data_IF_815610231270
#
_entry.id   IF_815610231270
#
_cell.length_a   1.000
_cell.length_b   1.000
_cell.length_c   1.000
_cell.angle_alpha   90.00
_cell.angle_beta   90.00
_cell.angle_gamma   90.00
#
_symmetry.space_group_name_H-M   'P 1'
#
loop_
_entity.id
_entity.type
_entity.pdbx_description
1 polymer ?
#
# COMPACT_ATOMS: atom_id res chain seq x y z
N UNK A 1 14.79 -18.13 -10.32
CA UNK A 1 15.84 -17.01 -11.31
C UNK A 1 15.76 -15.51 -11.77
N UNK A 2 15.26 -14.20 -10.53
CA UNK A 2 15.00 -12.84 -10.74
C UNK A 2 15.64 -12.11 -10.43
N UNK A 3 17.29 -12.10 -10.29
CA UNK A 3 18.30 -11.39 -10.09
C UNK A 3 17.99 -10.79 -11.89
N UNK A 4 18.14 -8.82 -11.20
CA UNK A 4 18.78 -7.68 -12.38
C UNK A 4 19.50 -7.46 -11.77
N UNK A 5 20.68 -7.72 -13.31
CA UNK A 5 22.00 -7.30 -13.27
C UNK A 5 22.14 -5.83 -13.91
N UNK A 6 22.33 -5.25 -13.65
CA UNK A 6 23.02 -3.37 -14.03
C UNK A 6 24.38 -3.91 -13.89
N UNK A 7 25.14 -2.63 -14.92
CA UNK A 7 26.34 -2.29 -15.09
C UNK A 7 26.75 -1.70 -13.51
N UNK A 8 27.69 -2.18 -12.68
CA UNK A 8 28.38 -1.30 -12.02
C UNK A 8 28.28 -0.13 -11.50
N UNK A 9 28.76 0.97 -13.07
CA UNK A 9 28.64 2.32 -13.05
C UNK A 9 27.38 2.64 -13.13
N UNK A 10 26.45 1.90 -13.93
CA UNK A 10 24.83 2.26 -13.55
C UNK A 10 24.22 2.44 -12.58
N UNK A 11 24.73 1.26 -11.57
CA UNK A 11 23.88 1.26 -10.59
C UNK A 11 24.85 2.38 -9.68
N UNK A 12 25.88 2.12 -9.72
CA UNK A 12 26.36 3.71 -8.76
C UNK A 12 25.73 4.46 -9.02
N UNK A 13 25.44 5.30 -9.72
CA UNK A 13 25.01 6.60 -10.51
C UNK A 13 23.20 5.81 -10.04
N UNK A 14 22.57 5.33 -10.13
CA UNK A 14 21.06 5.32 -9.89
C UNK A 14 21.16 5.71 -8.44
N UNK A 15 21.97 4.86 -7.39
CA UNK A 15 22.38 4.87 -6.12
C UNK A 15 22.44 6.51 -5.54
N UNK A 16 22.70 7.62 -6.43
CA UNK A 16 22.92 8.48 -5.92
C UNK A 16 21.71 9.31 -5.85
N UNK A 17 20.74 8.41 -6.96
CA UNK A 17 19.43 9.47 -7.15
C UNK A 17 18.02 9.34 -6.54
N UNK A 18 18.32 7.66 -6.09
CA UNK A 18 17.04 6.62 -5.08
C UNK A 18 17.97 6.72 -4.07
N UNK A 19 16.34 6.97 -2.71
CA UNK A 19 16.92 6.52 -1.29
C UNK A 19 16.52 5.04 -1.36
N UNK A 20 17.44 4.69 -0.83
CA UNK A 20 17.84 3.17 -0.92
C UNK A 20 16.15 2.43 0.43
N UNK A 21 15.68 1.33 -0.07
CA UNK A 21 14.10 1.22 1.01
C UNK A 21 13.60 1.92 0.48
N UNK A 22 13.04 3.12 0.03
CA UNK A 22 11.69 4.02 0.12
C UNK A 22 11.39 3.82 -1.64
N UNK A 23 12.47 3.93 -2.53
CA UNK A 23 11.94 4.29 -4.39
C UNK A 23 11.60 2.62 -4.53
N UNK A 24 10.56 2.48 -5.29
CA UNK A 24 9.92 1.52 -5.33
C UNK A 24 10.64 1.21 -6.80
N UNK A 25 10.70 0.05 -7.42
CA UNK A 25 11.45 -0.59 -8.53
C UNK A 25 10.59 -1.45 -9.17
N UNK A 26 10.37 -1.26 -10.75
CA UNK A 26 9.23 -1.46 -11.00
C UNK A 26 9.26 -1.73 -12.67
N UNK A 27 9.29 -3.69 -12.24
CA UNK A 27 9.63 -4.31 -13.74
C UNK A 27 8.33 -4.88 -14.20
N UNK A 28 8.52 -4.38 -15.49
CA UNK A 28 7.60 -4.69 -16.00
C UNK A 28 7.34 -5.10 -17.87
N UNK A 29 6.84 -5.86 -18.77
CA UNK A 29 7.16 -6.61 -19.40
C UNK A 29 7.09 -5.63 -20.63
N UNK A 30 5.91 -4.69 -20.61
CA UNK A 30 5.31 -3.04 -21.63
C UNK A 30 5.35 -2.61 -20.24
N UNK A 31 5.01 -1.02 -20.71
CA UNK A 31 4.45 0.23 -20.04
C UNK A 31 3.57 0.59 -20.89
N UNK A 32 2.32 0.95 -21.01
CA UNK A 32 1.63 2.02 -21.26
C UNK A 32 1.25 3.09 -20.67
N UNK A 33 1.75 4.39 -21.34
CA UNK A 33 1.58 5.55 -21.39
C UNK A 33 0.47 6.15 -21.22
N UNK A 34 -0.50 6.72 -20.55
CA UNK A 34 -1.81 6.57 -20.03
C UNK A 34 -2.01 8.61 -19.72
N UNK A 35 -3.37 9.05 -20.49
CA UNK A 35 -3.40 10.47 -20.71
C UNK A 35 -3.82 10.22 -18.70
N UNK A 36 -3.20 11.53 -18.27
CA UNK A 36 -3.54 11.53 -16.98
C UNK A 36 -4.94 12.11 -16.50
N UNK A 37 -5.52 12.75 -17.19
CA UNK A 37 -7.24 12.69 -16.91
C UNK A 37 -7.80 10.95 -16.79
N UNK A 38 -7.87 10.56 -17.45
CA UNK A 38 -8.13 9.30 -17.30
C UNK A 38 -6.99 8.36 -16.05
N UNK A 39 -6.12 8.73 -15.64
CA UNK A 39 -5.80 8.27 -14.50
C UNK A 39 -6.36 9.03 -13.13
N UNK A 40 -7.24 10.58 -13.20
CA UNK A 40 -7.24 10.65 -11.73
C UNK A 40 -8.71 10.19 -11.61
N UNK A 41 -9.78 9.99 -12.37
CA UNK A 41 -11.10 9.09 -12.27
C UNK A 41 -10.90 7.62 -11.54
N UNK A 42 -9.81 6.70 -11.93
CA UNK A 42 -9.58 5.88 -10.99
C UNK A 42 -8.80 6.25 -9.97
N UNK A 43 -8.02 7.01 -9.94
CA UNK A 43 -7.25 7.49 -8.73
C UNK A 43 -8.24 8.08 -7.47
N UNK A 44 -9.40 8.84 -8.15
CA UNK A 44 -10.40 9.23 -6.60
C UNK A 44 -10.99 7.99 -6.21
N UNK A 45 -11.48 7.26 -6.87
CA UNK A 45 -12.16 6.22 -6.41
C UNK A 45 -11.55 5.25 -5.82
N UNK A 46 -10.46 5.20 -5.99
CA UNK A 46 -9.44 4.35 -4.87
C UNK A 46 -8.97 4.88 -3.58
N UNK A 47 -8.92 6.18 -3.81
CA UNK A 47 -8.67 7.23 -2.66
C UNK A 47 -9.77 7.06 -1.71
N UNK A 48 -11.20 7.20 -2.21
CA UNK A 48 -12.17 6.91 -1.24
C UNK A 48 -12.25 5.35 -0.89
N UNK A 49 -11.78 4.85 -1.29
CA UNK A 49 -11.73 3.25 -0.75
C UNK A 49 -10.70 3.05 0.09
N UNK A 50 -9.40 3.69 0.05
CA UNK A 50 -8.12 3.73 1.08
C UNK A 50 -8.48 4.58 2.16
N UNK A 51 -9.98 5.86 1.94
CA UNK A 51 -9.73 6.74 2.89
C UNK A 51 -10.95 5.86 4.24
N UNK A 52 -11.68 4.77 3.42
CA UNK A 52 -12.64 3.87 4.09
C UNK A 52 -12.28 3.25 5.08
N UNK A 53 -11.01 2.72 4.22
CA UNK A 53 -9.83 1.81 5.28
C UNK A 53 -9.00 2.42 6.41
N UNK A 54 -8.84 3.50 5.91
CA UNK A 54 -8.14 4.35 7.21
C UNK A 54 -9.03 4.72 8.29
N UNK A 55 -10.38 5.12 8.19
CA UNK A 55 -11.64 5.61 8.41
C UNK A 55 -11.87 3.83 9.46
N UNK A 56 -12.32 3.08 8.70
CA UNK A 56 -12.05 1.70 9.66
C UNK A 56 -11.15 1.12 10.83
N UNK A 57 -9.69 1.07 10.21
CA UNK A 57 -8.99 1.13 10.39
C UNK A 57 -8.57 2.00 12.69
N UNK A 58 -8.77 3.01 12.01
CA UNK A 58 -9.34 4.09 12.97
C UNK A 58 -9.69 3.52 14.48
N UNK A 59 -10.97 2.67 14.11
CA UNK A 59 -12.07 2.58 15.08
C UNK A 59 -11.66 1.33 16.18
N UNK A 60 -10.49 0.83 15.31
CA UNK A 60 -10.11 -0.62 16.13
C UNK A 60 -10.95 -1.73 16.20
N UNK A 61 -12.42 -1.62 15.25
CA UNK A 61 -13.61 -2.70 14.77
C UNK A 61 -12.61 -3.34 13.81
N UNK A 62 -12.10 -4.91 14.69
CA UNK A 62 -11.49 -5.81 13.87
C UNK A 62 -12.29 -6.42 12.63
N UNK A 63 -13.92 -6.56 12.58
CA UNK A 63 -14.51 -7.58 11.90
C UNK A 63 -14.90 -6.71 10.97
N UNK A 64 -14.90 -4.78 10.88
CA UNK A 64 -15.27 -4.16 9.96
C UNK A 64 -13.78 -4.23 9.27
N UNK A 65 -12.71 -4.32 9.85
CA UNK A 65 -11.50 -3.84 8.87
C UNK A 65 -11.24 -5.35 8.30
N UNK A 66 -11.70 -6.21 8.78
CA UNK A 66 -11.38 -7.89 7.89
C UNK A 66 -12.20 -7.80 6.60
N UNK A 67 -12.98 -7.01 6.52
CA UNK A 67 -13.59 -6.78 5.07
C UNK A 67 -12.59 -6.24 4.19
N UNK A 68 -11.79 -5.52 4.44
CA UNK A 68 -11.22 -5.28 3.74
C UNK A 68 -9.62 -5.70 2.93
N UNK A 69 -10.12 -6.90 3.96
CA UNK A 69 -8.37 -8.50 3.58
C UNK A 69 -9.07 -9.48 2.68
N UNK A 70 -8.21 -10.09 1.59
CA UNK A 70 -8.96 -11.21 1.12
C UNK A 70 -8.49 -12.44 2.26
N UNK A 71 -8.82 -13.68 1.43
CA UNK A 71 -9.18 -14.39 2.42
C UNK A 71 -7.71 -15.19 2.48
N UNK A 72 -6.71 -15.03 1.41
CA UNK A 72 -5.76 -15.63 1.19
C UNK A 72 -4.49 -14.73 1.34
N UNK A 73 -5.18 -13.46 2.38
CA UNK A 73 -4.45 -12.68 2.84
C UNK A 73 -2.70 -13.13 3.67
N UNK A 74 -1.58 -12.98 3.65
CA UNK A 74 -0.52 -13.40 4.11
C UNK A 74 0.60 -12.06 4.52
N UNK A 75 0.91 -11.73 5.61
CA UNK A 75 1.64 -10.95 5.82
C UNK A 75 3.43 -11.82 6.06
N UNK A 76 4.22 -12.34 4.75
CA UNK A 76 5.34 -12.93 4.94
C UNK A 76 5.28 -14.36 6.15
N UNK A 77 3.85 -14.69 5.60
CA UNK A 77 3.53 -15.91 6.08
C UNK A 77 2.58 -16.13 7.34
N UNK A 78 2.28 -14.64 7.89
CA UNK A 78 1.40 -14.58 8.99
C UNK A 78 -0.04 -14.43 8.26
N UNK A 79 -0.74 -15.11 8.65
CA UNK A 79 -2.43 -15.45 8.12
C UNK A 79 -2.90 -13.53 8.82
N UNK A 80 -4.25 -13.11 8.28
CA UNK A 80 -4.98 -12.60 8.34
C UNK A 80 -5.28 -12.34 10.01
N UNK A 81 -5.40 -13.32 10.57
CA UNK A 81 -5.80 -13.77 11.75
C UNK A 81 -4.79 -13.19 12.89
N UNK A 82 -3.57 -13.20 12.55
CA UNK A 82 -2.47 -12.71 13.42
C UNK A 82 -2.52 -10.99 13.05
N UNK A 83 -2.75 -10.69 12.53
CA UNK A 83 -2.19 -9.36 11.36
C UNK A 83 -3.22 -8.36 12.18
N UNK A 84 -4.47 -8.74 12.01
CA UNK A 84 -5.95 -8.17 12.40
C UNK A 84 -5.45 -6.94 13.86
N UNK A 85 -5.40 -7.92 15.02
CA UNK A 85 -4.55 -7.95 16.04
C UNK A 85 -3.67 -6.65 16.30
N UNK A 86 -2.67 -6.93 15.69
CA UNK A 86 -1.80 -6.19 15.46
C UNK A 86 -2.33 -4.69 15.17
N UNK A 87 -3.09 -4.30 14.06
CA UNK A 87 -3.68 -3.05 13.51
C UNK A 87 -4.83 -2.50 14.63
N UNK A 88 -5.50 -3.11 15.36
CA UNK A 88 -5.84 -2.98 16.42
C UNK A 88 -5.71 -2.52 17.69
N UNK A 89 -4.01 -3.57 17.87
CA UNK A 89 -3.10 -2.31 18.99
C UNK A 89 -3.18 -0.87 18.13
N UNK A 90 -2.42 -0.72 17.09
CA UNK A 90 -1.96 0.11 16.18
C UNK A 90 -3.22 1.61 16.70
N UNK A 91 -4.19 1.21 16.34
CA UNK A 91 -5.31 1.78 16.28
C UNK A 91 -5.84 2.31 17.68
N UNK A 92 -5.83 1.60 19.08
CA UNK A 92 -6.16 1.59 20.30
C UNK A 92 -5.31 2.60 20.92
N UNK A 93 -3.78 2.74 20.48
CA UNK A 93 -2.58 3.53 20.54
C UNK A 93 -3.03 5.09 20.01
N UNK A 94 -3.74 5.20 19.22
CA UNK A 94 -4.07 6.44 19.05
C UNK A 94 -5.29 6.64 19.23
N UNK A 95 -6.02 6.16 19.89
CA UNK A 95 -7.14 6.65 20.76
C UNK A 95 -8.33 7.56 19.82
N UNK A 96 -8.58 6.94 18.91
CA UNK A 96 -9.65 7.32 17.91
C UNK A 96 -9.08 8.16 16.75
N UNK A 97 -7.77 8.86 17.23
CA UNK A 97 -7.38 9.92 16.07
C UNK A 97 -6.99 9.09 14.83
N UNK A 98 -7.79 9.37 13.93
CA UNK A 98 -7.59 9.57 12.42
C UNK A 98 -6.57 9.91 12.04
N UNK A 99 -5.77 8.88 11.53
CA UNK A 99 -4.01 9.19 10.91
C UNK A 99 -4.42 10.19 9.44
N UNK A 100 -3.45 11.03 8.99
CA UNK A 100 -3.43 12.11 8.20
C UNK A 100 -2.49 11.11 7.22
N UNK A 101 -2.74 10.67 5.40
CA UNK A 101 -1.87 10.27 4.78
C UNK A 101 -1.64 11.62 4.14
N UNK A 102 0.16 10.75 4.04
CA UNK A 102 0.87 11.89 3.70
C UNK A 102 1.59 10.47 2.36
N UNK A 103 2.10 11.38 1.14
CA UNK A 103 3.06 10.99 0.11
C UNK A 103 2.26 10.11 -0.42
N UNK A 104 1.26 10.21 -0.68
CA UNK A 104 0.10 8.95 -1.44
C UNK A 104 1.03 8.66 -3.05
N UNK A 105 1.32 7.16 -2.98
CA UNK A 105 1.60 6.79 -4.40
C UNK A 105 0.71 5.45 -4.23
N UNK A 106 0.11 5.43 -6.14
CA UNK A 106 -0.36 4.54 -6.21
C UNK A 106 -0.28 4.09 -7.73
N UNK A 107 -0.10 2.20 -7.68
CA UNK A 107 0.21 1.84 -8.84
C UNK A 107 -0.56 0.71 -9.43
N UNK A 108 -1.36 1.16 -10.79
CA UNK A 108 -2.12 0.33 -10.83
C UNK A 108 -1.97 -0.70 -11.96
N UNK A 109 -1.59 -1.91 -11.88
CA UNK A 109 -1.01 -3.11 -12.46
C UNK A 109 -2.28 -4.07 -13.00
N UNK A 110 -2.67 -4.32 -14.72
CA UNK A 110 -3.49 -5.25 -15.07
C UNK A 110 -2.23 -6.05 -15.60
N UNK A 111 -2.21 -7.35 -15.36
CA UNK A 111 -1.93 -8.52 -15.74
C UNK A 111 -2.96 -9.88 -16.35
N UNK A 112 -2.43 -10.91 -15.65
CA UNK A 112 -3.73 -11.91 -15.60
C UNK A 112 -4.25 -11.64 -14.32
N UNK A 113 -3.84 -10.69 -13.20
CA UNK A 113 -4.66 -10.40 -12.35
C UNK A 113 -4.55 -8.42 -12.29
N UNK A 114 -5.79 -8.04 -11.89
CA UNK A 114 -5.68 -6.45 -11.61
C UNK A 114 -5.41 -6.16 -10.18
N UNK A 115 -4.06 -5.90 -10.30
CA UNK A 115 -3.48 -4.85 -9.08
C UNK A 115 -3.09 -3.36 -8.60
N UNK A 116 -3.61 -3.31 -7.16
CA UNK A 116 -3.20 -1.82 -7.03
C UNK A 116 -2.15 -2.18 -5.95
N UNK A 117 -1.08 -0.89 -6.27
CA UNK A 117 -0.15 -1.01 -5.07
C UNK A 117 0.08 0.29 -4.41
N UNK A 118 -0.34 0.13 -3.31
CA UNK A 118 -0.01 1.75 -2.55
C UNK A 118 0.75 1.82 -1.58
N UNK A 119 1.52 2.95 -1.55
CA UNK A 119 2.37 3.19 -0.02
C UNK A 119 1.82 4.69 -0.21
N UNK A 120 1.67 4.93 1.18
CA UNK A 120 1.82 6.41 1.93
C UNK A 120 2.61 6.52 2.99
N UNK A 121 2.53 7.31 3.84
CA UNK A 121 2.96 7.60 4.82
C UNK A 121 1.64 8.08 5.70
N UNK A 122 1.56 7.53 7.17
CA UNK A 122 0.63 7.33 8.20
C UNK A 122 1.12 8.07 9.65
N UNK A 123 0.42 9.65 9.27
CA UNK A 123 1.03 10.85 10.68
C UNK A 123 -0.22 10.54 11.52
N UNK A 124 -0.04 10.67 12.96
CA UNK A 124 -0.99 11.24 13.46
C UNK A 124 -1.19 12.49 13.83
N UNK A 125 -2.15 12.90 14.15
CA UNK A 125 -2.55 14.24 14.16
C UNK A 125 -1.82 15.08 15.09
N UNK A 126 -1.24 15.90 14.77
CA UNK A 126 -0.30 16.71 15.36
C UNK A 126 1.05 16.11 15.53
N UNK A 127 1.44 15.00 14.85
CA UNK A 127 2.76 14.36 14.46
C UNK A 127 3.31 14.97 13.54
N UNK A 128 4.89 15.25 13.25
CA UNK A 128 5.91 15.47 12.17
C UNK A 128 5.94 14.13 11.55
N UNK A 129 6.35 13.34 12.03
CA UNK A 129 6.80 11.61 11.30
C UNK A 129 5.85 11.10 11.52
N UNK A 130 5.44 9.53 10.61
CA UNK A 130 5.13 8.62 10.44
C UNK A 130 5.31 7.54 10.54
N UNK A 131 4.12 6.07 10.33
CA UNK A 131 5.16 5.27 9.59
C UNK A 131 4.38 5.40 7.74
N UNK A 132 5.65 4.28 7.42
CA UNK A 132 5.32 4.28 5.71
C UNK A 132 4.45 3.08 5.73
N UNK A 133 3.28 2.94 4.93
CA UNK A 133 2.35 1.91 5.57
C UNK A 133 2.69 1.28 3.57
N UNK A 134 3.14 -0.28 2.73
CA UNK A 134 2.81 -0.20 1.53
C UNK A 134 1.57 -1.86 1.84
N UNK A 135 0.80 -1.17 0.98
CA UNK A 135 -0.39 -2.35 0.41
C UNK A 135 -0.70 -2.96 -0.82
N UNK A 136 -0.50 -4.43 -0.78
CA UNK A 136 -1.05 -4.97 -2.22
C UNK A 136 -2.38 -5.14 -1.99
N UNK A 137 -3.22 -4.56 -2.88
CA UNK A 137 -4.03 -5.13 -3.38
C UNK A 137 -4.57 -5.65 -4.30
N UNK A 138 -5.74 -6.79 -4.72
CA UNK A 138 -6.20 -7.25 -5.63
C UNK A 138 -7.80 -7.21 -6.32
N UNK A 139 -8.09 -7.14 -7.47
CA UNK A 139 -9.39 -6.79 -7.25
C UNK A 139 -10.01 -8.28 -7.61
N UNK A 140 -10.81 -9.22 -6.43
CA UNK A 140 -11.42 -9.85 -6.54
C UNK A 140 -13.07 -9.39 -7.23
N UNK A 141 -13.20 -9.62 -8.25
CA UNK A 141 -14.56 -10.03 -9.02
C UNK A 141 -15.45 -8.28 -9.07
N UNK A 142 -14.42 -7.27 -8.97
CA UNK A 142 -14.69 -5.82 -8.93
C UNK A 142 -14.81 -5.24 -7.40
N UNK A 143 -14.21 -6.10 -6.12
CA UNK A 143 -14.29 -5.60 -5.23
C UNK A 143 -12.59 -5.44 -4.82
N UNK A 144 -11.93 -4.73 -4.57
CA UNK A 144 -10.55 -4.28 -3.72
C UNK A 144 -10.35 -5.33 -2.52
N UNK A 145 -9.26 -5.97 -2.60
CA UNK A 145 -9.02 -6.69 -1.43
C UNK A 145 -7.56 -6.66 -1.20
N UNK A 146 -7.10 -6.13 -0.16
CA UNK A 146 -5.61 -6.50 0.58
C UNK A 146 -5.17 -7.98 0.70
N UNK A 147 -4.10 -7.91 0.15
CA UNK A 147 -3.45 -9.64 -0.16
C UNK A 147 -2.49 -9.60 0.84
N UNK A 148 -1.70 -8.39 0.66
CA UNK A 148 -0.28 -8.14 1.54
C UNK A 148 -0.52 -6.78 2.06
N UNK A 149 0.26 -6.44 3.05
CA UNK A 149 0.57 -5.19 4.09
C UNK A 149 1.63 -5.37 4.56
N UNK A 150 2.37 -4.19 4.31
CA UNK A 150 3.89 -4.08 4.67
C UNK A 150 4.17 -2.35 5.58
N UNK A 151 4.17 -2.88 6.59
CA UNK A 151 4.73 -1.10 7.32
C UNK A 151 6.40 -0.76 7.34
N UNK A 152 6.74 0.05 7.36
CA UNK A 152 8.17 0.51 7.25
C UNK A 152 8.21 1.35 8.14
N UNK A 153 8.92 1.97 9.43
CA UNK A 153 9.53 2.68 9.52
C UNK A 153 9.97 2.59 11.43
#
# INVERSE_FOLDING_TARGET
>A
DGCIVLANPDLERILKTVEIRSTPVIIARQLNWIPQLSTRVLSLQFEALLARWVAAKSTGNTDTLATFYSADFSQNGRPLTEWLPRLQREALAQRGRIPEIKDLSLLHWVDTEETMVVTFGEVAPGERTGVTRRQYWVNQTGEWKIFYEGVNG
#
